data_IF_752627159348
#
_entry.id   IF_752627159348
#
_cell.length_a   1.000
_cell.length_b   1.000
_cell.length_c   1.000
_cell.angle_alpha   90.00
_cell.angle_beta   90.00
_cell.angle_gamma   90.00
#
_symmetry.space_group_name_H-M   'P 1'
#
loop_
_entity.id
_entity.type
_entity.pdbx_description
1 polymer ?
#
# COMPACT_ATOMS: atom_id res chain seq x y z
N UNK A 1 -22.53 -54.17 -25.96
CA UNK A 1 -23.48 -52.85 -26.31
C UNK A 1 -22.44 -52.09 -25.93
N UNK A 2 -22.43 -51.35 -27.11
CA UNK A 2 -21.30 -50.27 -27.70
C UNK A 2 -22.34 -49.17 -28.04
N UNK A 3 -22.12 -47.84 -26.52
CA UNK A 3 -22.91 -46.69 -26.52
C UNK A 3 -21.95 -45.75 -26.89
N UNK A 4 -22.19 -45.54 -28.06
CA UNK A 4 -22.33 -44.09 -29.34
C UNK A 4 -22.94 -42.96 -28.56
N UNK A 5 -21.70 -41.99 -28.50
CA UNK A 5 -21.85 -40.86 -28.17
C UNK A 5 -21.65 -39.98 -29.15
N UNK A 6 -23.03 -38.98 -29.49
CA UNK A 6 -22.95 -37.93 -30.58
C UNK A 6 -23.46 -37.03 -29.26
N UNK A 7 -22.64 -35.50 -29.60
CA UNK A 7 -23.30 -34.09 -28.81
C UNK A 7 -23.93 -33.68 -29.73
N UNK A 8 -25.50 -33.74 -29.76
CA UNK A 8 -26.22 -32.48 -30.56
C UNK A 8 -26.10 -30.94 -29.92
N UNK A 9 -26.34 -30.31 -30.59
CA UNK A 9 -26.77 -28.75 -30.59
C UNK A 9 -25.42 -27.50 -29.67
N UNK A 10 -25.08 -27.29 -31.14
CA UNK A 10 -25.22 -25.67 -31.09
C UNK A 10 -25.07 -25.04 -29.96
N UNK A 11 -24.32 -24.29 -29.84
CA UNK A 11 -24.99 -23.67 -28.47
C UNK A 11 -24.11 -21.91 -29.07
N UNK A 12 -24.73 -21.04 -29.44
CA UNK A 12 -25.05 -19.56 -29.75
C UNK A 12 -24.14 -18.92 -28.44
N UNK A 13 -22.91 -18.60 -28.57
CA UNK A 13 -21.88 -17.59 -27.00
C UNK A 13 -21.87 -16.72 -27.77
N UNK A 14 -23.02 -15.73 -27.72
CA UNK A 14 -22.96 -14.28 -28.04
C UNK A 14 -22.43 -13.65 -26.37
N UNK A 15 -21.53 -13.90 -26.11
CA UNK A 15 -20.90 -13.44 -24.72
C UNK A 15 -20.66 -11.96 -24.75
N UNK A 16 -20.70 -10.91 -24.92
CA UNK A 16 -20.52 -9.31 -24.76
C UNK A 16 -20.04 -9.24 -23.35
N UNK A 17 -17.90 -9.85 -23.43
CA UNK A 17 -17.66 -9.26 -22.40
C UNK A 17 -17.37 -7.80 -22.82
N UNK A 18 -17.64 -7.22 -21.52
CA UNK A 18 -17.10 -5.72 -21.21
C UNK A 18 -15.64 -6.02 -20.97
N UNK A 19 -14.52 -6.05 -21.56
CA UNK A 19 -13.20 -6.08 -21.15
C UNK A 19 -12.62 -4.54 -20.53
N UNK A 20 -12.66 -4.06 -19.77
CA UNK A 20 -12.46 -3.58 -18.50
C UNK A 20 -10.75 -4.17 -17.82
N UNK A 21 -10.52 -4.50 -19.19
CA UNK A 21 -8.70 -5.31 -19.03
C UNK A 21 -7.46 -4.52 -18.77
N UNK A 22 -7.00 -4.22 -17.16
CA UNK A 22 -5.49 -4.02 -17.04
C UNK A 22 -5.33 -2.63 -17.03
N UNK A 23 -5.28 -2.30 -15.93
CA UNK A 23 -4.78 -1.20 -16.01
C UNK A 23 -3.71 -1.99 -14.74
N UNK A 24 -2.67 -2.92 -15.21
CA UNK A 24 -1.48 -3.05 -14.53
C UNK A 24 -0.49 -1.74 -13.84
N UNK A 25 -0.33 -1.69 -12.47
CA UNK A 25 0.43 -0.64 -12.43
C UNK A 25 2.44 -0.75 -12.92
N UNK A 26 2.61 0.73 -13.85
CA UNK A 26 3.48 0.22 -14.62
C UNK A 26 4.94 0.44 -13.80
N UNK A 27 5.58 -0.78 -13.22
CA UNK A 27 6.60 -1.00 -12.69
C UNK A 27 7.55 -0.19 -13.63
N UNK A 28 8.05 0.21 -14.34
CA UNK A 28 8.98 0.18 -15.44
C UNK A 28 9.40 1.78 -15.11
N UNK A 29 8.45 2.97 -14.46
CA UNK A 29 8.73 4.07 -14.70
C UNK A 29 9.09 4.20 -12.27
N UNK A 30 9.37 3.03 -11.64
CA UNK A 30 9.07 2.77 -10.16
C UNK A 30 10.82 3.64 -9.82
N UNK A 31 10.74 4.92 -9.23
CA UNK A 31 11.77 5.52 -8.92
C UNK A 31 12.15 4.41 -7.29
N UNK A 32 13.69 4.61 -7.16
CA UNK A 32 14.25 3.82 -6.15
C UNK A 32 14.43 5.06 -5.07
N UNK A 33 13.60 5.43 -4.60
CA UNK A 33 14.04 5.86 -3.16
C UNK A 33 14.58 5.59 -2.18
N UNK A 34 15.75 5.62 -2.16
CA UNK A 34 16.81 5.45 -1.13
C UNK A 34 16.26 6.25 -0.08
N UNK A 35 15.81 5.43 1.25
CA UNK A 35 15.32 6.34 2.59
C UNK A 35 16.34 6.88 2.83
N UNK A 36 16.21 7.90 3.13
CA UNK A 36 17.63 8.76 4.59
C UNK A 36 17.82 8.43 5.31
N UNK A 37 19.15 8.11 5.69
CA UNK A 37 19.32 7.68 7.04
C UNK A 37 19.00 8.48 8.40
N UNK A 38 18.29 7.97 9.19
CA UNK A 38 17.87 8.54 10.54
C UNK A 38 18.48 8.93 11.29
N UNK A 39 18.85 10.17 11.95
CA UNK A 39 20.50 10.30 12.79
C UNK A 39 19.63 10.22 13.75
N UNK A 40 20.50 8.67 14.97
CA UNK A 40 19.62 8.44 15.91
C UNK A 40 20.19 9.71 17.15
N UNK A 41 18.99 10.29 17.80
CA UNK A 41 19.46 11.30 18.86
C UNK A 41 18.91 10.54 20.07
N UNK A 42 19.35 11.44 21.16
CA UNK A 42 18.27 11.21 22.27
C UNK A 42 17.40 12.65 22.61
N UNK A 43 16.49 12.36 22.71
CA UNK A 43 15.81 13.00 22.78
C UNK A 43 14.51 12.58 23.78
N UNK A 44 14.19 13.87 24.87
CA UNK A 44 13.54 13.65 26.26
C UNK A 44 11.93 14.36 25.71
N UNK A 45 11.16 13.28 25.89
CA UNK A 45 9.71 13.58 25.72
C UNK A 45 8.68 13.14 27.00
N UNK A 46 7.47 13.67 26.95
CA UNK A 46 6.84 14.02 28.19
C UNK A 46 6.31 12.31 28.21
N UNK A 47 6.02 11.66 29.15
CA UNK A 47 5.82 10.17 29.58
C UNK A 47 4.80 10.01 28.92
N UNK A 48 3.48 10.77 29.11
CA UNK A 48 1.94 10.58 28.41
C UNK A 48 2.23 10.58 26.82
N UNK A 49 2.88 11.63 26.36
CA UNK A 49 3.17 11.39 24.86
C UNK A 49 4.06 9.95 24.44
N UNK A 50 4.74 9.34 25.31
CA UNK A 50 5.71 7.90 24.82
C UNK A 50 4.66 7.13 25.10
N UNK A 51 3.60 7.16 26.10
CA UNK A 51 2.69 6.37 26.36
C UNK A 51 1.90 6.44 25.17
N UNK A 52 1.21 7.57 24.90
CA UNK A 52 0.07 8.01 24.06
C UNK A 52 0.75 6.99 22.45
N UNK A 53 2.17 7.29 21.88
CA UNK A 53 2.57 6.07 20.41
C UNK A 53 3.18 4.87 21.08
N UNK A 54 3.25 4.60 22.16
CA UNK A 54 2.99 3.07 22.18
C UNK A 54 2.74 2.69 22.06
N UNK A 55 0.90 2.72 22.59
CA UNK A 55 -0.10 1.62 22.26
C UNK A 55 -0.25 1.65 21.00
N UNK A 56 0.48 1.98 20.22
CA UNK A 56 0.60 1.66 18.77
C UNK A 56 0.92 -0.13 18.30
N UNK A 57 2.03 -0.46 19.19
CA UNK A 57 2.89 -1.00 19.80
C UNK A 57 4.11 -0.95 18.22
N UNK A 58 4.55 -2.26 17.66
CA UNK A 58 5.85 -1.76 16.71
C UNK A 58 5.56 -0.90 15.76
N UNK A 59 6.31 0.27 15.56
CA UNK A 59 6.62 1.36 14.74
C UNK A 59 6.27 2.42 15.09
N UNK A 60 5.92 2.75 16.89
CA UNK A 60 5.42 4.01 17.57
C UNK A 60 6.72 4.83 16.87
N UNK A 61 7.72 4.44 17.19
CA UNK A 61 8.85 5.87 16.81
C UNK A 61 8.84 6.51 15.22
N UNK A 62 8.55 5.54 14.36
CA UNK A 62 7.98 5.90 13.24
C UNK A 62 6.73 6.77 13.02
N UNK A 63 6.11 6.60 13.48
CA UNK A 63 4.46 7.37 13.92
C UNK A 63 4.88 8.33 14.33
N UNK A 64 5.67 8.34 15.70
CA UNK A 64 6.19 9.96 16.22
C UNK A 64 7.09 10.85 15.06
N UNK A 65 7.91 10.16 14.37
CA UNK A 65 8.40 10.84 13.52
C UNK A 65 7.71 11.49 12.45
N UNK A 66 7.31 10.63 11.97
CA UNK A 66 5.97 11.49 10.65
C UNK A 66 5.26 12.36 11.35
N UNK A 67 4.83 12.54 12.32
CA UNK A 67 4.33 14.06 13.04
C UNK A 67 5.45 14.85 12.96
N UNK A 68 6.01 14.74 13.67
CA UNK A 68 7.27 15.87 13.82
C UNK A 68 7.74 16.04 12.16
N UNK A 69 7.33 15.43 11.67
CA UNK A 69 7.88 15.85 10.09
C UNK A 69 6.66 16.57 9.56
N UNK A 70 5.57 16.16 9.71
CA UNK A 70 4.29 16.67 9.37
C UNK A 70 4.52 18.15 9.93
N UNK A 71 4.37 18.29 11.21
CA UNK A 71 4.76 19.45 11.72
C UNK A 71 6.24 20.49 11.16
N UNK A 72 7.13 20.13 11.26
CA UNK A 72 8.15 20.55 10.63
C UNK A 72 7.59 21.15 9.05
N UNK A 73 7.01 20.45 8.34
CA UNK A 73 6.80 21.18 6.23
C UNK A 73 6.03 21.91 7.03
N UNK A 74 4.81 21.85 7.78
CA UNK A 74 4.12 22.82 8.02
C UNK A 74 4.36 24.06 8.54
N UNK A 75 5.60 24.73 9.14
CA UNK A 75 6.61 25.61 9.33
C UNK A 75 7.26 26.10 8.60
N UNK A 76 7.68 25.30 7.65
CA UNK A 76 9.12 25.72 6.84
C UNK A 76 8.31 26.53 5.46
N UNK A 77 7.33 26.34 5.59
CA UNK A 77 6.46 26.89 4.00
C UNK A 77 6.07 28.30 4.00
N UNK A 78 7.09 29.35 5.08
CA UNK A 78 7.01 30.86 5.28
C UNK A 78 7.98 31.59 5.09
#
# INVERSE_FOLDING_TARGET
>A
MSVKWQPDEQADQSETRDSKAGQHPNWTQAELVMPEPKTAISLRVDTDILRFFKRYGKGYQTRMNAVLRAYMEAHQGS
#
